data_IF_055044727544
#
_entry.id   IF_055044727544
#
_cell.length_a   1.000
_cell.length_b   1.000
_cell.length_c   1.000
_cell.angle_alpha   90.00
_cell.angle_beta   90.00
_cell.angle_gamma   90.00
#
_symmetry.space_group_name_H-M   'P 1'
#
loop_
_entity.id
_entity.type
_entity.pdbx_description
1 polymer ?
#
# COMPACT_ATOMS: atom_id res chain seq x y z
N UNK A 1 15.71 -9.75 -4.52
CA UNK A 1 15.11 -7.90 -4.64
C UNK A 1 13.64 -8.25 -4.56
N UNK A 2 13.13 -7.80 -4.04
CA UNK A 2 11.52 -7.63 -3.85
C UNK A 2 11.42 -6.73 -5.55
N UNK A 3 10.20 -7.33 -6.81
CA UNK A 3 10.15 -6.49 -7.93
C UNK A 3 9.12 -5.73 -7.72
N UNK A 4 9.54 -3.98 -7.92
CA UNK A 4 7.93 -3.48 -8.45
C UNK A 4 7.13 -3.92 -8.38
N UNK A 5 6.62 -4.89 -9.75
CA UNK A 5 5.76 -5.96 -10.01
C UNK A 5 4.88 -6.30 -9.15
N UNK A 6 5.76 -6.97 -7.37
CA UNK A 6 5.25 -7.62 -7.12
C UNK A 6 4.56 -6.70 -6.02
N UNK A 7 5.04 -5.49 -5.62
CA UNK A 7 4.81 -4.26 -4.73
C UNK A 7 2.83 -4.11 -5.50
N UNK A 8 3.44 -3.68 -6.29
CA UNK A 8 2.09 -3.05 -7.35
C UNK A 8 0.99 -4.14 -7.38
N UNK A 9 0.99 -5.63 -8.11
CA UNK A 9 0.09 -6.64 -7.59
C UNK A 9 -0.30 -6.85 -6.48
N UNK A 10 0.38 -6.67 -5.49
CA UNK A 10 0.13 -7.00 -3.92
C UNK A 10 -1.38 -5.60 -3.43
N UNK A 11 -0.26 -4.23 -4.37
CA UNK A 11 -1.18 -3.24 -3.91
C UNK A 11 -2.71 -3.47 -4.92
N UNK A 12 -3.05 -3.63 -6.27
CA UNK A 12 -3.93 -4.01 -6.78
C UNK A 12 -4.95 -4.61 -6.24
N UNK A 13 -4.55 -6.02 -6.02
CA UNK A 13 -5.28 -6.97 -5.00
C UNK A 13 -6.07 -6.31 -3.91
N UNK A 14 -5.56 -5.67 -3.13
CA UNK A 14 -5.73 -4.92 -1.57
C UNK A 14 -6.86 -3.57 -2.58
N UNK A 15 -6.35 -2.96 -2.98
CA UNK A 15 -7.51 -1.92 -3.81
C UNK A 15 -8.44 -2.62 -4.22
N UNK A 16 -8.71 -3.46 -4.80
CA UNK A 16 -9.74 -4.01 -5.86
C UNK A 16 -10.73 -5.03 -4.02
N UNK A 17 -9.88 -5.44 -3.19
CA UNK A 17 -10.95 -6.09 -2.06
C UNK A 17 -11.73 -4.86 -1.72
N UNK A 18 -10.50 -3.72 -0.97
CA UNK A 18 -11.21 -2.46 -1.22
C UNK A 18 -12.35 -1.92 -1.24
N UNK A 19 -12.30 -1.90 -2.38
CA UNK A 19 -13.24 -1.00 -3.37
C UNK A 19 -14.41 -1.94 -3.68
N UNK A 20 -13.99 -3.47 -3.66
CA UNK A 20 -15.43 -3.93 -3.29
C UNK A 20 -16.62 -4.21 -2.44
N UNK A 21 -15.89 -3.93 -0.97
CA UNK A 21 -16.56 -4.03 0.05
C UNK A 21 -16.66 -2.50 0.47
N UNK A 22 -15.66 -1.32 0.66
CA UNK A 22 -15.82 -0.33 0.96
C UNK A 22 -15.86 0.85 -0.09
N UNK A 23 -16.21 0.62 -1.57
CA UNK A 23 -16.17 1.45 -2.55
C UNK A 23 -16.52 2.96 -2.69
N UNK A 24 -17.32 3.50 -1.54
CA UNK A 24 -17.72 4.67 -1.19
C UNK A 24 -16.48 5.29 0.02
N UNK A 25 -15.84 4.41 0.32
CA UNK A 25 -15.00 5.15 1.74
C UNK A 25 -13.71 5.98 0.86
N UNK A 26 -13.63 6.81 1.99
CA UNK A 26 -12.09 7.47 1.86
C UNK A 26 -10.85 6.83 1.57
N UNK A 27 -11.01 5.79 2.48
CA UNK A 27 -9.86 4.51 2.44
C UNK A 27 -9.64 3.66 1.06
N UNK A 28 -10.78 3.47 0.31
CA UNK A 28 -10.64 2.72 -0.93
C UNK A 28 -10.02 3.45 -2.10
N UNK A 29 -10.62 4.91 -1.75
CA UNK A 29 -9.88 5.87 -2.82
C UNK A 29 -8.69 6.70 -2.10
N UNK A 30 -8.55 6.75 -1.81
CA UNK A 30 -6.79 6.69 -1.17
C UNK A 30 -5.46 5.87 -1.62
N UNK A 31 -6.52 4.57 -1.00
CA UNK A 31 -5.52 3.23 -1.68
C UNK A 31 -5.74 3.31 -3.43
N UNK A 32 -6.63 3.10 -4.39
CA UNK A 32 -6.82 3.35 -5.45
C UNK A 32 -6.02 4.66 -6.02
N UNK A 33 -5.87 5.78 -5.27
CA UNK A 33 -4.69 7.05 -5.71
C UNK A 33 -3.46 6.59 -5.90
N UNK A 34 -3.61 6.07 -4.31
CA UNK A 34 -2.07 5.89 -4.10
C UNK A 34 -1.05 4.30 -5.45
N UNK A 35 -2.32 3.54 -5.67
CA UNK A 35 -2.09 2.51 -6.48
C UNK A 35 -1.58 3.25 -7.68
N UNK A 36 -1.83 4.24 -8.50
CA UNK A 36 -1.69 4.97 -9.57
C UNK A 36 -0.55 5.87 -9.12
N UNK A 37 -0.23 6.20 -8.34
CA UNK A 37 1.01 6.92 -7.98
C UNK A 37 2.20 5.85 -7.74
N UNK A 38 2.08 4.61 -7.64
CA UNK A 38 3.03 3.72 -6.99
C UNK A 38 3.28 3.10 -8.61
N UNK A 39 2.60 3.09 -9.26
CA UNK A 39 2.35 2.54 -10.87
C UNK A 39 3.44 3.71 -11.81
N UNK A 40 3.04 4.73 -11.53
CA UNK A 40 4.03 5.50 -12.10
C UNK A 40 5.84 6.40 -11.32
N UNK A 41 5.68 5.76 -10.66
CA UNK A 41 6.86 5.91 -9.89
C UNK A 41 7.92 4.90 -10.57
N UNK A 42 8.83 5.28 -10.40
CA UNK A 42 10.18 4.83 -10.26
C UNK A 42 11.74 4.79 -9.24
N UNK A 43 12.40 3.88 -9.04
CA UNK A 43 13.91 4.12 -8.25
C UNK A 43 13.08 4.48 -6.70
N UNK A 44 13.45 5.53 -6.21
CA UNK A 44 13.73 6.43 -4.92
C UNK A 44 12.08 6.58 -4.99
N UNK A 45 11.62 7.52 -6.26
CA UNK A 45 10.21 7.97 -6.22
C UNK A 45 9.05 7.15 -5.39
N UNK A 46 9.42 5.25 -6.43
CA UNK A 46 8.73 4.46 -5.80
C UNK A 46 8.76 4.22 -4.48
N UNK A 47 9.97 3.87 -3.80
CA UNK A 47 10.23 3.54 -2.42
C UNK A 47 9.68 5.08 -1.94
N UNK A 48 9.79 5.80 -2.02
CA UNK A 48 9.08 7.45 -1.15
C UNK A 48 7.58 7.09 -1.33
N UNK A 49 6.75 7.13 -2.38
CA UNK A 49 5.64 6.50 -2.28
C UNK A 49 4.81 5.81 -1.51
N UNK A 50 5.26 4.45 -1.70
CA UNK A 50 5.11 3.32 -1.09
C UNK A 50 5.41 3.67 0.57
N UNK A 51 6.41 3.80 1.51
CA UNK A 51 6.59 4.69 2.68
C UNK A 51 5.66 5.59 2.99
N UNK A 52 4.91 6.55 1.94
CA UNK A 52 4.59 7.44 2.36
C UNK A 52 2.83 6.84 2.54
N UNK A 53 2.23 5.81 1.84
CA UNK A 53 1.10 4.79 1.29
C UNK A 53 0.96 3.86 2.91
N UNK A 54 2.17 3.48 3.30
CA UNK A 54 2.06 2.58 4.52
C UNK A 54 1.42 3.68 5.82
N UNK A 55 2.40 4.46 5.78
CA UNK A 55 2.39 5.33 6.72
C UNK A 55 1.18 5.89 7.16
N UNK A 56 0.12 6.79 5.93
CA UNK A 56 -1.22 7.43 5.88
C UNK A 56 -2.52 6.96 5.73
N UNK A 57 -2.39 4.65 5.05
CA UNK A 57 -3.55 4.18 5.01
C UNK A 57 -4.30 3.96 6.56
N UNK A 58 -3.24 3.58 7.85
CA UNK A 58 -3.94 3.38 8.91
C UNK A 58 -4.90 4.76 9.81
N UNK A 59 -4.03 6.05 8.87
CA UNK A 59 -4.80 7.38 9.54
C UNK A 59 -6.26 7.64 8.48
N UNK A 60 -6.21 7.25 7.26
CA UNK A 60 -6.89 7.70 6.87
C UNK A 60 -8.40 6.56 6.95
N UNK A 61 -8.12 5.32 7.32
CA UNK A 61 -8.78 4.44 7.73
C UNK A 61 -9.59 4.26 8.90
N UNK A 62 -8.95 4.99 9.81
CA UNK A 62 -9.41 5.55 11.32
C UNK A 62 -10.22 6.33 11.32
N UNK A 63 -9.96 7.74 10.28
CA UNK A 63 -10.77 8.66 9.60
C UNK A 63 -11.80 8.56 9.29
N UNK A 64 -11.88 7.58 8.24
CA UNK A 64 -13.10 6.84 7.87
C UNK A 64 -13.88 6.00 8.29
N UNK A 65 -13.54 6.18 9.62
CA UNK A 65 -14.32 4.90 10.69
C UNK A 65 -14.76 3.43 10.08
N UNK A 66 -14.06 3.04 8.75
CA UNK A 66 -13.92 1.08 8.39
C UNK A 66 -13.37 0.34 9.17
N UNK A 67 -13.15 -0.53 9.12
CA UNK A 67 -12.97 -1.93 9.62
C UNK A 67 -12.12 -2.83 8.66
N UNK A 68 -11.20 -3.40 8.19
CA UNK A 68 -10.71 -4.26 7.69
C UNK A 68 -11.38 -5.52 8.03
N UNK A 69 -12.25 -6.87 6.88
CA UNK A 69 -12.76 -7.77 7.27
C UNK A 69 -11.18 -8.82 6.96
N UNK A 70 -11.01 -9.65 7.08
CA UNK A 70 -10.04 -10.61 7.24
C UNK A 70 -9.10 -11.07 6.03
N UNK A 71 -9.97 -10.36 4.86
CA UNK A 71 -9.51 -10.17 3.47
C UNK A 71 -8.63 -9.41 3.72
N UNK A 72 -9.25 -8.42 3.75
CA UNK A 72 -8.77 -6.79 3.40
C UNK A 72 -7.44 -7.10 4.46
N UNK A 73 -7.45 -7.61 5.60
CA UNK A 73 -6.35 -7.58 6.76
C UNK A 73 -5.20 -8.44 6.17
N UNK A 74 -5.04 -9.66 5.37
CA UNK A 74 -4.46 -10.49 5.02
C UNK A 74 -3.70 -10.10 3.60
N UNK A 75 -4.63 -9.23 2.99
CA UNK A 75 -3.95 -8.36 2.01
C UNK A 75 -3.08 -7.10 2.54
N UNK A 76 -3.72 -6.48 3.36
CA UNK A 76 -2.79 -5.30 3.95
C UNK A 76 -1.33 -6.07 4.98
N UNK A 77 -1.82 -6.79 5.51
CA UNK A 77 -0.61 -7.83 5.76
C UNK A 77 0.60 -8.03 4.88
N UNK A 78 0.14 -8.34 3.32
CA UNK A 78 1.20 -8.82 2.58
C UNK A 78 1.65 -7.53 2.01
N UNK A 79 0.74 -6.32 1.80
CA UNK A 79 1.05 -4.71 1.58
C UNK A 79 2.61 -4.05 2.30
N UNK A 80 2.07 -4.55 3.54
CA UNK A 80 2.97 -4.13 4.34
C UNK A 80 4.46 -4.90 5.25
N UNK A 81 4.30 -5.62 4.44
CA UNK A 81 5.67 -7.03 4.34
C UNK A 81 6.42 -6.22 3.95
N UNK A 82 6.29 -5.32 2.71
CA UNK A 82 7.24 -4.50 2.11
C UNK A 82 7.97 -3.58 2.79
N UNK A 83 7.54 -3.18 3.85
CA UNK A 83 7.81 -2.15 4.56
C UNK A 83 9.04 -2.54 5.16
N UNK A 84 9.74 -4.06 5.28
CA UNK A 84 10.91 -4.34 5.82
C UNK A 84 11.97 -4.78 5.03
N UNK A 85 11.48 -4.38 3.60
CA UNK A 85 12.51 -3.99 2.52
C UNK A 85 12.87 -2.68 2.64
N UNK A 86 12.57 -1.74 3.26
CA UNK A 86 12.53 -0.60 3.09
C UNK A 86 13.69 -0.21 4.70
N UNK A 87 13.77 -1.58 5.43
CA UNK A 87 15.00 -1.45 6.57
C UNK A 87 15.68 -2.07 5.45
N UNK A 88 16.21 -3.03 5.15
CA UNK A 88 17.25 -3.84 4.85
C UNK A 88 17.77 -3.71 3.10
N UNK A 89 17.10 -2.59 2.61
CA UNK A 89 17.48 -2.64 1.12
C UNK A 89 18.93 -0.42 1.88
N UNK A 90 18.78 -0.03 2.67
CA UNK A 90 18.50 1.49 2.89
C UNK A 90 19.79 1.80 4.25
N UNK A 91 20.39 0.08 4.56
CA UNK A 91 21.80 0.23 5.21
C UNK A 91 22.68 -0.20 4.41
N UNK A 92 22.69 -1.00 3.05
CA UNK A 92 23.50 -0.94 2.51
C UNK A 92 23.78 -0.38 0.99
N UNK A 93 24.34 1.12 1.15
CA UNK A 93 25.52 1.57 0.77
C UNK A 93 25.58 3.48 0.97
N UNK A 94 26.78 3.37 2.37
CA UNK A 94 27.44 4.52 2.51
C UNK A 94 29.28 3.74 2.41
#
# INVERSE_FOLDING_TARGET
MVEKTQVIEAMQKFSQELNRVHGNSQTARFVSESLVELQKSEGMAFTGSLQYFLNRVPVVKLSDGIEFNEVEKKLWHEVRSFNDLGNNLWGARL
#
